data_IF_673698060002
#
_entry.id   IF_673698060002
#
_cell.length_a   1.000
_cell.length_b   1.000
_cell.length_c   1.000
_cell.angle_alpha   90.00
_cell.angle_beta   90.00
_cell.angle_gamma   90.00
#
_symmetry.space_group_name_H-M   'P 1'
#
loop_
_entity.id
_entity.type
_entity.pdbx_description
1 polymer ?
#
# COMPACT_ATOMS: atom_id res chain seq x y z
N UNK A 1 34.45 20.58 -34.64
CA UNK A 1 32.61 20.22 -34.33
C UNK A 1 32.79 21.99 -33.32
N UNK A 2 31.70 22.15 -33.86
CA UNK A 2 31.03 23.35 -33.35
C UNK A 2 30.76 23.53 -31.94
N UNK A 3 31.65 24.29 -30.86
CA UNK A 3 31.59 24.39 -29.83
C UNK A 3 30.41 24.46 -29.11
N UNK A 4 29.41 25.05 -29.52
CA UNK A 4 27.90 24.87 -29.67
C UNK A 4 27.25 23.82 -29.73
N UNK A 5 27.63 22.79 -30.30
CA UNK A 5 27.39 21.25 -30.36
C UNK A 5 27.65 20.22 -29.41
N UNK A 6 29.04 20.60 -29.11
CA UNK A 6 29.88 20.52 -27.86
C UNK A 6 29.37 20.68 -26.55
N UNK A 7 28.53 21.70 -26.41
CA UNK A 7 28.32 22.52 -25.24
C UNK A 7 26.30 21.31 -25.08
N UNK A 8 26.19 21.80 -26.30
CA UNK A 8 24.40 21.20 -26.36
C UNK A 8 24.52 19.37 -26.00
N UNK A 9 25.79 18.73 -26.26
CA UNK A 9 26.22 17.24 -26.26
C UNK A 9 26.21 17.13 -24.27
N UNK A 10 27.28 17.94 -23.80
CA UNK A 10 27.62 18.07 -22.74
C UNK A 10 26.46 18.22 -21.83
N UNK A 11 25.35 19.06 -21.69
CA UNK A 11 24.13 19.52 -21.08
C UNK A 11 23.43 18.28 -21.67
N UNK A 12 22.90 17.64 -22.49
CA UNK A 12 22.39 16.70 -22.38
C UNK A 12 22.40 15.28 -21.76
N UNK A 13 23.92 14.93 -21.27
CA UNK A 13 24.64 13.85 -20.82
C UNK A 13 24.29 14.03 -19.47
N UNK A 14 24.70 15.66 -18.91
CA UNK A 14 24.07 15.73 -17.49
C UNK A 14 22.65 15.90 -17.24
N UNK A 15 21.96 16.38 -18.00
CA UNK A 15 20.45 15.93 -17.36
C UNK A 15 19.88 14.55 -17.61
N UNK A 16 21.02 13.70 -18.34
CA UNK A 16 20.71 12.15 -18.20
C UNK A 16 21.11 11.56 -16.68
N UNK A 17 21.96 12.27 -16.63
CA UNK A 17 22.81 11.62 -15.38
C UNK A 17 22.47 12.32 -14.23
N UNK A 18 21.17 12.91 -14.48
CA UNK A 18 20.41 13.77 -12.95
C UNK A 18 19.72 12.51 -12.51
N UNK A 19 19.56 12.04 -11.53
CA UNK A 19 19.01 10.68 -10.75
C UNK A 19 17.56 11.35 -10.67
N UNK A 20 16.76 10.77 -11.59
CA UNK A 20 15.07 11.00 -11.45
C UNK A 20 14.83 10.18 -10.22
N UNK A 21 13.40 10.88 -9.67
CA UNK A 21 13.55 10.54 -8.55
C UNK A 21 12.69 9.21 -8.72
N UNK A 22 13.28 8.57 -7.83
CA UNK A 22 12.62 6.69 -8.26
C UNK A 22 11.30 6.86 -7.14
N UNK A 23 10.04 7.20 -8.01
CA UNK A 23 8.87 7.25 -7.19
C UNK A 23 8.47 5.78 -6.41
N UNK A 24 8.88 5.21 -5.88
CA UNK A 24 8.69 3.90 -5.38
C UNK A 24 7.39 3.90 -4.30
N UNK A 25 6.81 4.88 -3.91
CA UNK A 25 5.39 4.53 -3.07
C UNK A 25 4.14 4.96 -4.59
N UNK A 26 2.77 4.95 -3.91
CA UNK A 26 1.99 4.90 -4.93
C UNK A 26 2.11 6.71 -5.10
N UNK A 27 1.72 6.75 -6.73
CA UNK A 27 1.34 7.76 -7.26
C UNK A 27 0.57 8.91 -6.64
N UNK A 28 0.20 10.50 -6.36
CA UNK A 28 -0.40 10.90 -6.16
C UNK A 28 -1.70 11.33 -7.20
N UNK A 29 -3.11 11.26 -6.49
CA UNK A 29 -3.93 11.58 -7.29
C UNK A 29 -3.96 12.61 -8.33
N UNK A 30 -4.90 12.80 -9.40
CA UNK A 30 -5.25 13.74 -10.32
C UNK A 30 -6.09 14.50 -10.24
N UNK A 31 -7.08 13.79 -9.47
CA UNK A 31 -8.38 14.36 -9.37
C UNK A 31 -9.05 13.82 -7.73
N UNK A 32 -10.36 14.15 -7.52
CA UNK A 32 -10.76 13.92 -6.07
C UNK A 32 -11.09 12.63 -5.97
N UNK A 33 -11.14 11.58 -6.75
CA UNK A 33 -11.66 10.38 -6.84
C UNK A 33 -11.17 9.67 -7.85
N UNK A 34 -11.02 8.10 -7.92
CA UNK A 34 -10.74 7.40 -8.85
C UNK A 34 -11.03 6.07 -8.79
N UNK A 35 -12.47 5.72 -8.31
CA UNK A 35 -12.77 4.32 -7.75
C UNK A 35 -12.52 3.06 -9.04
N UNK A 36 -11.76 2.27 -8.43
CA UNK A 36 -10.95 1.38 -9.15
C UNK A 36 -12.33 -0.10 -10.46
N UNK A 37 -12.08 0.48 -11.31
CA UNK A 37 -12.64 -0.59 -12.20
C UNK A 37 -11.98 -2.15 -12.09
N UNK A 38 -12.39 -3.13 -11.12
CA UNK A 38 -11.93 -4.30 -10.78
C UNK A 38 -12.52 -5.28 -12.05
N UNK A 39 -13.02 -4.95 -13.03
CA UNK A 39 -13.86 -6.03 -14.10
C UNK A 39 -13.26 -5.10 -15.33
N UNK A 40 -11.91 -4.14 -15.16
CA UNK A 40 -11.69 -3.55 -16.90
C UNK A 40 -10.70 -4.99 -17.56
N UNK A 41 -10.63 -4.85 -18.45
CA UNK A 41 -9.53 -5.74 -19.35
C UNK A 41 -8.86 -4.83 -19.49
N UNK A 42 -8.29 -3.92 -19.12
CA UNK A 42 -7.24 -2.70 -19.49
C UNK A 42 -6.14 -2.95 -18.20
N UNK A 43 -4.58 -3.15 -18.76
CA UNK A 43 -3.89 -3.40 -17.80
C UNK A 43 -2.84 -2.18 -17.78
N UNK A 44 -2.77 -1.57 -16.57
CA UNK A 44 -1.72 -0.19 -16.16
C UNK A 44 -0.87 -0.49 -14.72
N UNK A 45 -0.75 0.73 -14.37
CA UNK A 45 -0.48 0.94 -12.94
C UNK A 45 -1.00 1.32 -12.13
N UNK A 46 -1.48 0.31 -11.07
CA UNK A 46 -2.67 0.45 -10.36
C UNK A 46 -3.91 0.06 -11.56
N UNK A 47 -5.35 0.88 -11.03
CA UNK A 47 -6.81 0.87 -11.44
C UNK A 47 -7.07 1.55 -12.51
N UNK A 48 -7.98 1.12 -13.53
CA UNK A 48 -8.70 1.83 -14.57
C UNK A 48 -9.40 2.30 -13.35
N UNK A 49 -10.16 3.64 -13.86
CA UNK A 49 -10.88 4.07 -13.03
C UNK A 49 -12.64 3.58 -13.50
N UNK A 50 -13.55 3.24 -12.72
CA UNK A 50 -15.19 3.99 -13.42
C UNK A 50 -15.56 4.75 -13.98
N UNK A 51 -16.76 4.96 -14.71
CA UNK A 51 -16.91 6.31 -14.98
C UNK A 51 -17.62 6.78 -14.01
N UNK A 52 -17.16 8.45 -13.65
CA UNK A 52 -17.74 9.38 -12.81
C UNK A 52 -19.22 8.93 -12.51
N UNK A 53 -20.19 8.91 -13.78
CA UNK A 53 -21.44 8.78 -13.88
C UNK A 53 -22.21 7.60 -12.75
N UNK A 54 -21.22 6.25 -12.87
CA UNK A 54 -21.61 4.93 -12.30
C UNK A 54 -21.28 5.28 -11.12
N UNK A 55 -20.45 6.59 -10.29
CA UNK A 55 -20.12 6.47 -9.08
C UNK A 55 -20.84 6.58 -8.07
N UNK A 56 -21.08 6.13 -6.62
CA UNK A 56 -22.17 6.31 -5.82
C UNK A 56 -21.16 6.51 -4.64
N UNK A 57 -22.54 6.72 -3.56
CA UNK A 57 -22.08 7.18 -2.33
C UNK A 57 -20.96 5.66 -1.61
N UNK A 58 -21.48 4.52 -1.71
CA UNK A 58 -21.36 3.37 -2.03
C UNK A 58 -19.91 3.08 -1.98
N UNK A 59 -19.54 3.42 -2.83
CA UNK A 59 -18.43 2.72 -3.37
C UNK A 59 -16.70 3.92 -2.65
N UNK A 60 -17.56 4.48 -1.45
CA UNK A 60 -16.84 5.12 -0.27
C UNK A 60 -16.94 5.00 0.95
N UNK A 61 -17.27 3.66 0.92
CA UNK A 61 -17.42 3.32 2.37
C UNK A 61 -17.54 1.73 2.17
N UNK A 62 -16.59 1.03 2.76
CA UNK A 62 -16.30 -0.56 3.55
C UNK A 62 -16.97 -0.72 4.76
N UNK A 63 -17.39 -2.42 5.10
CA UNK A 63 -17.85 -2.61 6.37
C UNK A 63 -16.94 -3.98 6.52
N UNK A 64 -16.01 -4.25 5.66
CA UNK A 64 -15.40 -5.66 6.05
C UNK A 64 -14.37 -5.61 7.59
N UNK A 65 -14.27 -4.61 8.24
CA UNK A 65 -14.10 -4.76 9.80
C UNK A 65 -14.94 -5.27 10.52
N UNK A 66 -16.80 -4.80 9.87
CA UNK A 66 -17.65 -4.69 11.09
C UNK A 66 -18.12 -6.03 11.40
N UNK A 67 -17.87 -7.23 10.73
CA UNK A 67 -17.90 -8.69 10.87
C UNK A 67 -16.76 -9.59 11.70
N UNK A 68 -17.74 -10.39 12.31
CA UNK A 68 -16.22 -11.41 13.25
C UNK A 68 -15.28 -12.04 12.35
N UNK A 69 -14.29 -12.18 13.27
CA UNK A 69 -13.02 -12.25 12.62
C UNK A 69 -13.42 -14.09 11.58
N UNK A 70 -12.83 -14.17 10.35
CA UNK A 70 -13.07 -15.21 9.63
C UNK A 70 -12.32 -16.49 10.02
N UNK A 71 -12.13 -17.55 9.10
CA UNK A 71 -11.32 -18.89 9.62
C UNK A 71 -10.03 -17.61 10.33
N UNK A 72 -8.84 -18.86 11.08
CA UNK A 72 -7.53 -19.01 11.89
C UNK A 72 -6.65 -19.69 10.66
N UNK A 73 -5.83 -19.10 10.56
CA UNK A 73 -4.88 -19.94 9.86
C UNK A 73 -4.05 -21.03 11.06
N UNK A 74 -3.15 -21.95 10.68
CA UNK A 74 -2.28 -23.00 11.66
C UNK A 74 -1.29 -22.15 12.57
N UNK A 75 -1.43 -20.77 12.01
CA UNK A 75 -0.68 -19.82 13.19
C UNK A 75 -1.19 -18.92 13.71
N UNK A 76 -2.68 -19.29 14.37
CA UNK A 76 -3.81 -18.93 14.77
C UNK A 76 -4.08 -17.63 14.71
N UNK A 77 -3.65 -17.37 13.13
CA UNK A 77 -3.87 -15.48 13.16
C UNK A 77 -5.04 -15.46 12.02
N UNK A 78 -6.08 -14.16 12.00
CA UNK A 78 -6.65 -14.12 10.85
C UNK A 78 -6.39 -12.61 10.52
N UNK A 79 -6.35 -12.63 9.57
CA UNK A 79 -5.83 -10.83 8.75
C UNK A 79 -7.28 -10.77 7.59
N UNK A 80 -8.28 -10.00 7.36
CA UNK A 80 -9.12 -8.94 6.92
C UNK A 80 -8.62 -7.68 6.68
N UNK A 81 -8.25 -8.11 5.01
CA UNK A 81 -7.60 -7.03 4.23
C UNK A 81 -8.86 -5.96 3.55
N UNK A 82 -8.58 -4.90 3.95
CA UNK A 82 -9.20 -3.08 2.77
C UNK A 82 -8.11 -3.08 1.90
N UNK A 83 -8.17 -3.24 0.99
CA UNK A 83 -7.12 -3.13 0.37
C UNK A 83 -8.21 -2.70 -0.91
N UNK A 84 -7.42 -2.28 -2.18
CA UNK A 84 -7.92 -1.68 -3.70
C UNK A 84 -9.04 -2.42 -4.47
N UNK A 85 -8.87 -4.00 -3.88
CA UNK A 85 -9.85 -5.17 -4.32
C UNK A 85 -10.66 -5.04 -3.46
N UNK A 86 -11.02 -4.91 -2.13
CA UNK A 86 -12.16 -5.00 -1.39
C UNK A 86 -12.53 -3.86 -1.22
N UNK A 87 -11.97 -2.56 -1.22
CA UNK A 87 -12.19 -1.14 -1.31
C UNK A 87 -12.19 -0.30 -2.88
N UNK A 88 -12.38 -0.04 -3.59
CA UNK A 88 -12.54 0.01 -4.25
C UNK A 88 -12.14 1.74 -4.73
N UNK A 89 -12.74 2.08 -4.10
CA UNK A 89 -12.65 3.65 -3.35
C UNK A 89 -11.37 3.85 -2.92
N UNK A 90 -10.03 3.02 -2.33
CA UNK A 90 -8.83 3.87 -2.32
C UNK A 90 -8.06 3.87 -3.49
N UNK A 91 -8.19 3.38 -4.87
CA UNK A 91 -7.56 3.21 -5.85
C UNK A 91 -7.20 5.13 -6.01
N UNK A 92 -5.85 5.26 -6.20
CA UNK A 92 -5.21 6.70 -6.16
C UNK A 92 -4.95 7.24 -4.67
N UNK A 93 -5.47 6.64 -4.06
CA UNK A 93 -5.39 7.39 -2.60
C UNK A 93 -4.24 7.21 -1.65
N UNK A 94 -3.22 6.36 -2.17
CA UNK A 94 -2.04 5.84 -1.28
C UNK A 94 -2.25 5.58 0.12
N UNK A 95 -3.56 4.51 -0.16
CA UNK A 95 -3.31 4.33 1.73
C UNK A 95 -4.68 2.77 1.43
N UNK A 96 -4.44 2.11 2.16
CA UNK A 96 -4.90 0.60 2.30
C UNK A 96 -5.01 0.27 3.83
N UNK A 97 -6.03 -0.76 4.13
CA UNK A 97 -5.75 -1.09 5.84
C UNK A 97 -5.96 -2.58 5.97
N UNK A 98 -5.67 -3.11 7.55
CA UNK A 98 -5.66 -4.41 7.47
C UNK A 98 -5.97 -4.46 8.95
N UNK A 99 -6.95 -5.32 9.22
CA UNK A 99 -7.49 -6.09 10.47
C UNK A 99 -7.11 -7.19 10.86
N UNK A 100 -6.06 -7.36 12.03
CA UNK A 100 -5.36 -8.85 12.43
C UNK A 100 -5.99 -9.02 13.44
N UNK A 101 -6.13 -10.05 13.79
CA UNK A 101 -6.43 -11.26 14.99
C UNK A 101 -5.79 -12.04 15.35
N UNK A 102 -5.36 -12.35 16.50
CA UNK A 102 -4.65 -13.21 16.88
C UNK A 102 -5.38 -13.88 18.52
N UNK A 103 -4.94 -15.02 17.90
CA UNK A 103 -5.74 -15.82 19.16
C UNK A 103 -4.76 -15.72 20.18
N UNK A 104 -4.63 -16.21 21.99
CA UNK A 104 -3.82 -16.10 22.47
C UNK A 104 -2.75 -17.11 22.21
N UNK A 105 -1.52 -16.96 22.09
CA UNK A 105 -0.42 -17.42 21.56
C UNK A 105 -0.22 -17.71 20.24
N UNK A 106 -1.18 -16.94 19.21
CA UNK A 106 -0.77 -16.70 17.93
C UNK A 106 0.07 -15.83 17.51
N UNK A 107 0.56 -16.10 16.02
CA UNK A 107 1.31 -15.38 15.22
C UNK A 107 1.14 -15.12 13.84
N UNK A 108 1.40 -13.55 13.81
CA UNK A 108 1.62 -13.65 12.63
C UNK A 108 3.08 -13.75 11.55
N UNK A 109 2.84 -14.28 10.97
CA UNK A 109 4.40 -14.97 10.79
C UNK A 109 5.11 -13.85 10.53
N UNK A 110 6.51 -13.83 10.59
CA UNK A 110 7.84 -12.97 9.97
C UNK A 110 7.46 -12.76 8.44
N UNK A 111 7.35 -11.29 7.96
CA UNK A 111 6.81 -11.15 6.72
C UNK A 111 7.35 -9.65 6.11
N UNK A 112 7.39 -8.73 4.94
CA UNK A 112 7.31 -8.09 4.89
C UNK A 112 6.36 -6.75 4.08
N UNK A 113 6.08 -5.82 3.69
CA UNK A 113 5.38 -4.89 2.67
C UNK A 113 6.32 -4.17 2.00
N UNK A 114 6.68 -4.62 0.66
CA UNK A 114 7.79 -4.72 -0.26
C UNK A 114 7.36 -2.71 -0.76
N UNK A 115 6.16 -2.30 -0.69
CA UNK A 115 6.02 -1.28 -1.41
C UNK A 115 5.13 -0.19 -0.64
N UNK A 116 4.93 -0.20 1.05
CA UNK A 116 4.38 0.57 1.90
C UNK A 116 4.96 0.13 3.73
N UNK A 117 5.19 1.32 4.46
CA UNK A 117 5.45 1.54 5.57
C UNK A 117 3.50 1.02 6.42
N UNK A 118 3.99 0.34 7.24
CA UNK A 118 3.02 0.02 8.36
C UNK A 118 2.61 0.46 9.37
N UNK A 119 1.74 1.40 10.03
CA UNK A 119 1.55 1.63 11.16
C UNK A 119 0.54 0.94 12.18
N UNK A 120 0.37 0.54 12.68
CA UNK A 120 -0.15 -0.45 13.95
C UNK A 120 -0.61 0.15 15.11
N UNK A 121 -2.22 -0.19 15.43
CA UNK A 121 -2.73 0.12 16.37
C UNK A 121 -3.39 -1.22 17.06
N UNK A 122 -2.85 -1.77 18.56
CA UNK A 122 -3.91 -2.44 18.81
C UNK A 122 -4.64 -2.34 19.86
N UNK A 123 -6.08 -2.46 19.32
CA UNK A 123 -6.89 -2.56 20.12
C UNK A 123 -7.18 -3.33 20.81
N UNK A 124 -6.84 -4.28 21.47
CA UNK A 124 -7.79 -5.59 22.52
C UNK A 124 -6.83 -5.89 22.67
N UNK A 125 -6.45 -6.74 23.92
CA UNK A 125 -5.49 -7.11 24.33
C UNK A 125 -3.72 -6.65 24.25
N UNK A 126 -2.77 -7.75 24.27
CA UNK A 126 -1.23 -7.02 24.60
C UNK A 126 -0.91 -7.73 22.92
N UNK A 127 0.31 -7.31 22.48
CA UNK A 127 0.72 -7.91 21.28
C UNK A 127 2.41 -7.30 21.28
N UNK A 128 3.18 -8.54 20.98
CA UNK A 128 4.45 -8.43 20.94
C UNK A 128 4.54 -8.03 19.39
N UNK A 129 5.03 -6.50 19.59
CA UNK A 129 5.46 -6.47 18.15
C UNK A 129 7.13 -6.42 17.71
N UNK A 130 7.65 -6.47 16.62
CA UNK A 130 8.74 -6.07 16.49
C UNK A 130 8.97 -6.13 14.76
N UNK A 131 9.99 -5.50 14.56
CA UNK A 131 11.08 -5.16 12.95
C UNK A 131 12.46 -5.24 13.26
N UNK A 132 12.89 -5.90 12.08
CA UNK A 132 14.23 -6.13 12.13
C UNK A 132 14.61 -5.34 10.58
N UNK A 133 15.75 -4.89 11.34
CA UNK A 133 16.21 -3.95 9.58
C UNK A 133 17.21 -4.68 8.71
N UNK A 134 17.57 -3.82 8.02
CA UNK A 134 18.02 -4.08 7.05
C UNK A 134 19.76 -4.50 7.37
N UNK A 135 20.64 -4.02 8.78
CA UNK A 135 21.47 -3.87 9.15
C UNK A 135 21.49 -5.22 10.25
N UNK A 136 20.59 -6.53 10.10
CA UNK A 136 19.86 -6.87 11.49
C UNK A 136 19.64 -7.12 12.50
N UNK A 137 19.28 -5.82 12.86
CA UNK A 137 18.66 -4.92 14.33
C UNK A 137 17.89 -5.46 14.33
N UNK A 138 17.03 -5.81 15.50
CA UNK A 138 15.75 -6.45 15.94
C UNK A 138 15.30 -5.40 17.32
N UNK A 139 14.17 -4.81 16.77
CA UNK A 139 13.58 -3.56 17.70
C UNK A 139 12.49 -4.57 18.03
N UNK A 140 11.72 -4.38 19.22
CA UNK A 140 10.38 -4.96 19.45
C UNK A 140 9.76 -3.90 20.83
N UNK A 141 8.69 -4.24 20.99
CA UNK A 141 7.57 -3.49 22.54
C UNK A 141 6.66 -4.60 22.35
N UNK A 142 5.81 -4.94 23.43
CA UNK A 142 4.41 -5.11 23.98
C UNK A 142 3.58 -4.07 23.94
N UNK A 143 2.70 -3.91 22.87
CA UNK A 143 1.95 -2.73 22.61
C UNK A 143 0.19 -3.20 23.38
N UNK A 144 -0.05 -2.55 23.60
CA UNK A 144 -1.26 -2.98 24.91
C UNK A 144 -2.52 -1.56 24.32
#
# INVERSE_FOLDING_TARGET
MNYQILLCLVLFSLGLLLPLPSHSADPSPLQDFCVADLDSSLYINGFPCKNPDNVSSQDFFANGFQQSPGEFNIFDVNVTRQDVHRFPGLNTLGMSMNRVVLKPGGLNEPHVHPRASELALVMDGNLFVAFVTTGNVFYWKIVT
#
